data_IF_786566543417
#
_entry.id   IF_786566543417
#
_cell.length_a   1.000
_cell.length_b   1.000
_cell.length_c   1.000
_cell.angle_alpha   90.00
_cell.angle_beta   90.00
_cell.angle_gamma   90.00
#
_symmetry.space_group_name_H-M   'P 1'
#
loop_
_entity.id
_entity.type
_entity.pdbx_description
1 polymer ?
#
# COMPACT_ATOMS: atom_id res chain seq x y z
N UNK A 1 -4.55 -29.00 6.91
CA UNK A 1 -4.97 -27.54 7.75
C UNK A 1 -3.71 -26.51 7.72
N UNK A 2 -2.80 -26.59 8.64
CA UNK A 2 -2.28 -25.84 9.42
C UNK A 2 -0.62 -25.89 8.33
N UNK A 3 -0.46 -26.50 7.20
CA UNK A 3 0.81 -26.45 6.03
C UNK A 3 -0.07 -25.41 5.44
N UNK A 4 -0.96 -25.68 5.10
CA UNK A 4 -1.73 -24.77 3.61
C UNK A 4 -2.37 -23.77 4.29
N UNK A 5 -2.23 -22.86 5.85
CA UNK A 5 -2.08 -21.68 6.48
C UNK A 5 -0.65 -20.35 6.46
N UNK A 6 0.46 -22.08 6.75
CA UNK A 6 1.76 -21.50 6.42
C UNK A 6 2.40 -21.36 5.08
N UNK A 7 1.67 -21.65 4.30
CA UNK A 7 1.74 -21.82 2.45
C UNK A 7 1.21 -20.17 2.46
N UNK A 8 0.67 -19.90 2.85
CA UNK A 8 -0.58 -18.97 2.77
C UNK A 8 -0.54 -17.60 2.87
N UNK A 9 0.79 -17.86 4.01
CA UNK A 9 1.26 -16.66 4.78
C UNK A 9 2.60 -16.62 3.99
N UNK A 10 3.48 -17.47 3.83
CA UNK A 10 4.11 -17.49 2.90
C UNK A 10 4.10 -16.65 1.43
N UNK A 11 3.09 -16.60 0.77
CA UNK A 11 2.54 -16.23 -0.25
C UNK A 11 2.03 -15.07 0.11
N UNK A 12 1.51 -14.14 1.38
CA UNK A 12 1.21 -13.11 1.52
C UNK A 12 2.49 -12.19 1.53
N UNK A 13 3.50 -13.18 2.29
CA UNK A 13 4.71 -11.93 2.62
C UNK A 13 5.43 -11.90 0.93
N UNK A 14 5.46 -12.54 0.39
CA UNK A 14 5.74 -12.64 -1.15
C UNK A 14 5.28 -11.48 -1.87
N UNK A 15 3.99 -11.45 -1.63
CA UNK A 15 2.82 -10.51 -2.48
C UNK A 15 3.12 -9.21 -2.04
N UNK A 16 3.36 -9.19 -0.71
CA UNK A 16 3.76 -8.21 0.33
C UNK A 16 5.38 -7.22 -0.62
N UNK A 17 5.92 -8.35 -0.98
CA UNK A 17 7.49 -7.20 -1.40
C UNK A 17 6.73 -7.36 -3.33
N UNK A 18 6.21 -7.71 -3.54
CA UNK A 18 5.57 -7.49 -5.55
C UNK A 18 4.81 -6.01 -4.60
N UNK A 19 3.77 -6.27 -3.46
CA UNK A 19 3.26 -4.96 -3.74
C UNK A 19 4.03 -3.53 -3.42
N UNK A 20 5.25 -3.82 -2.69
CA UNK A 20 6.10 -2.59 -2.46
C UNK A 20 6.65 -1.63 -3.85
N UNK A 21 6.82 -3.03 -4.51
CA UNK A 21 7.23 -2.42 -5.98
C UNK A 21 6.20 -1.37 -6.97
N UNK A 22 5.19 -1.89 -6.43
CA UNK A 22 4.11 -0.98 -7.33
C UNK A 22 3.85 -0.15 -6.33
N UNK A 23 4.13 0.28 -4.98
CA UNK A 23 3.42 1.66 -4.50
C UNK A 23 4.49 2.25 -3.71
N UNK A 24 5.76 1.59 -4.08
CA UNK A 24 7.17 2.31 -3.46
C UNK A 24 7.56 3.91 -3.95
N UNK A 25 6.74 4.21 -5.63
CA UNK A 25 7.19 5.35 -5.78
C UNK A 25 6.31 6.83 -5.32
N UNK A 26 5.46 6.54 -4.44
CA UNK A 26 4.45 7.07 -3.36
C UNK A 26 4.87 6.98 -1.75
N UNK A 27 5.94 6.53 -1.44
CA UNK A 27 6.45 6.39 -0.44
C UNK A 27 7.03 7.34 0.41
N UNK A 28 8.25 7.87 -1.16
CA UNK A 28 9.14 8.70 -0.21
C UNK A 28 8.61 9.89 -1.37
N UNK A 29 8.47 11.71 -0.76
CA UNK A 29 7.95 12.44 -1.13
C UNK A 29 9.20 12.87 -1.87
N UNK A 30 10.65 12.46 -2.23
CA UNK A 30 11.66 13.12 -2.96
C UNK A 30 12.10 12.19 -4.25
N UNK A 31 11.55 10.70 -4.07
CA UNK A 31 11.46 10.03 -5.09
C UNK A 31 10.08 10.97 -6.01
N UNK A 32 9.37 10.89 -5.18
CA UNK A 32 7.73 11.26 -6.29
C UNK A 32 8.02 12.51 -6.98
N UNK A 33 8.79 13.42 -6.10
CA UNK A 33 8.83 14.70 -7.02
C UNK A 33 9.83 15.21 -8.08
N UNK A 34 10.61 13.82 -7.66
CA UNK A 34 12.19 13.71 -9.16
C UNK A 34 11.61 12.95 -9.83
N UNK A 35 10.44 12.40 -9.96
CA UNK A 35 10.46 11.21 -11.11
C UNK A 35 9.89 11.92 -12.16
N UNK A 36 9.97 11.51 -13.37
CA UNK A 36 9.47 11.93 -14.82
C UNK A 36 8.01 11.79 -14.80
N UNK A 37 7.22 12.60 -15.46
CA UNK A 37 6.17 12.81 -16.07
C UNK A 37 5.26 10.80 -17.24
N UNK A 38 6.37 10.49 -17.60
CA UNK A 38 6.41 9.56 -18.27
C UNK A 38 5.92 8.56 -17.32
N UNK A 39 7.03 8.11 -16.73
CA UNK A 39 7.37 7.32 -15.58
C UNK A 39 6.46 7.23 -14.08
N UNK A 40 5.68 8.84 -14.02
CA UNK A 40 4.73 8.91 -13.28
C UNK A 40 3.68 8.02 -13.30
N UNK A 41 2.91 8.11 -14.88
CA UNK A 41 2.20 8.15 -15.79
C UNK A 41 1.82 6.24 -15.70
N UNK A 42 3.36 5.77 -16.25
CA UNK A 42 3.57 4.22 -15.93
C UNK A 42 2.68 4.11 -14.68
N UNK A 43 3.62 3.95 -13.76
CA UNK A 43 3.50 3.76 -12.15
C UNK A 43 2.04 3.44 -11.85
N UNK A 44 1.55 5.31 -12.53
CA UNK A 44 -0.51 5.17 -12.31
C UNK A 44 -0.99 3.80 -12.86
N UNK A 45 -0.52 3.90 -14.04
CA UNK A 45 -1.30 2.77 -14.84
C UNK A 45 -0.96 1.50 -14.54
N UNK A 46 0.05 0.76 -13.70
CA UNK A 46 0.47 -0.56 -13.81
C UNK A 46 -0.09 -0.70 -12.17
N UNK A 47 -0.34 0.17 -11.52
CA UNK A 47 -0.96 0.65 -9.91
C UNK A 47 -2.65 -0.14 -10.26
N UNK A 48 -3.28 0.61 -11.20
CA UNK A 48 -4.61 0.94 -11.34
C UNK A 48 -4.96 -0.71 -12.03
N UNK A 49 -3.90 -1.96 -12.79
CA UNK A 49 -3.93 -2.80 -13.01
C UNK A 49 -4.34 -3.77 -11.62
N UNK A 50 -3.18 -3.28 -11.25
CA UNK A 50 -3.02 -4.01 -9.86
C UNK A 50 -4.13 -4.26 -9.09
N UNK A 51 -4.64 -3.21 -8.76
CA UNK A 51 -6.09 -2.60 -7.73
C UNK A 51 -7.51 -3.34 -8.69
N UNK A 52 -7.12 -3.72 -9.84
CA UNK A 52 -8.57 -4.41 -10.20
C UNK A 52 -8.74 -5.36 -9.96
N UNK A 53 -10.12 -5.55 -10.01
CA UNK A 53 -10.88 -6.88 -9.74
C UNK A 53 -11.96 -7.15 -10.55
N UNK A 54 -11.53 -7.70 -11.73
CA UNK A 54 -12.40 -7.72 -12.81
C UNK A 54 -13.03 -7.12 -13.86
N UNK A 55 -14.03 -5.92 -13.50
CA UNK A 55 -14.49 -4.76 -14.08
C UNK A 55 -14.31 -3.58 -13.20
N UNK A 56 -14.23 -3.56 -12.18
CA UNK A 56 -13.97 -2.70 -10.74
C UNK A 56 -12.49 -2.76 -11.02
N UNK A 57 -12.48 -1.13 -10.27
CA UNK A 57 -10.77 -0.37 -10.06
C UNK A 57 -11.14 0.01 -9.17
N UNK A 58 -10.01 0.07 -7.88
CA UNK A 58 -10.25 0.81 -6.94
C UNK A 58 -9.88 2.26 -6.83
N UNK A 59 -8.94 2.14 -7.97
CA UNK A 59 -8.48 3.75 -8.50
C UNK A 59 -8.45 3.63 -9.84
N UNK A 60 -9.12 5.28 -10.51
CA UNK A 60 -8.74 5.19 -12.01
C UNK A 60 -7.52 6.01 -12.38
N UNK A 61 -6.48 5.23 -12.66
CA UNK A 61 -4.88 5.36 -13.17
C UNK A 61 -4.70 7.16 -13.73
N UNK A 62 -5.85 7.67 -14.76
CA UNK A 62 -5.55 8.81 -15.32
C UNK A 62 -5.67 9.79 -13.96
N UNK A 63 -6.86 9.59 -13.24
CA UNK A 63 -6.85 10.52 -12.44
C UNK A 63 -6.35 10.58 -11.27
N UNK A 64 -5.19 9.91 -11.19
CA UNK A 64 -4.74 9.21 -9.76
C UNK A 64 -3.80 10.24 -9.70
N UNK A 65 -3.16 9.93 -11.56
CA UNK A 65 -1.94 10.74 -12.31
C UNK A 65 -1.90 12.08 -12.09
N UNK A 66 -3.51 13.04 -12.98
CA UNK A 66 -3.33 14.11 -12.56
C UNK A 66 -3.94 15.04 -10.89
N UNK A 67 -4.26 13.94 -10.09
CA UNK A 67 -4.16 14.04 -8.70
C UNK A 67 -2.63 14.51 -7.95
N UNK A 68 -2.23 13.22 -8.72
CA UNK A 68 -0.70 13.15 -7.96
C UNK A 68 0.14 14.74 -8.73
N UNK A 69 0.16 14.95 -9.70
CA UNK A 69 0.62 16.59 -10.67
C UNK A 69 0.06 17.73 -9.39
N UNK A 70 -1.50 17.58 -9.33
CA UNK A 70 -1.51 18.82 -8.93
C UNK A 70 -1.79 18.99 -7.27
N UNK A 71 -1.16 17.54 -6.39
CA UNK A 71 -0.93 17.67 -5.08
C UNK A 71 0.62 17.87 -5.15
N UNK A 72 1.72 17.05 -5.80
CA UNK A 72 3.00 17.62 -5.73
C UNK A 72 3.33 18.77 -5.83
N UNK A 73 2.65 19.46 -6.41
CA UNK A 73 2.70 21.44 -7.25
C UNK A 73 2.06 22.06 -6.17
N UNK A 74 1.04 21.81 -5.07
CA UNK A 74 0.67 22.27 -3.68
C UNK A 74 1.37 21.61 -2.00
N UNK A 75 2.38 20.39 -2.71
CA UNK A 75 2.85 19.69 -1.46
C UNK A 75 3.76 20.78 -0.56
N UNK A 76 3.51 21.00 0.80
CA UNK A 76 4.51 21.84 1.53
C UNK A 76 6.08 21.13 1.89
N UNK A 77 6.94 21.66 1.74
CA UNK A 77 8.26 20.71 1.67
C UNK A 77 8.61 19.82 3.33
N UNK A 78 7.84 19.98 4.32
CA UNK A 78 7.97 19.25 5.41
C UNK A 78 7.48 17.77 5.18
N UNK A 79 6.97 17.92 4.21
CA UNK A 79 6.05 16.33 4.07
C UNK A 79 7.24 15.63 3.38
N UNK A 80 7.22 14.52 3.65
CA UNK A 80 8.48 13.68 2.75
C UNK A 80 8.18 12.38 3.50
N UNK A 81 7.12 11.78 3.65
CA UNK A 81 6.33 10.60 3.31
C UNK A 81 5.44 10.34 3.49
N UNK A 82 4.73 9.11 2.67
CA UNK A 82 3.24 8.78 2.51
C UNK A 82 2.01 8.79 3.73
N UNK A 83 2.75 8.41 5.32
CA UNK A 83 2.55 8.88 6.45
C UNK A 83 2.02 10.11 6.59
N UNK A 84 3.17 11.34 6.48
CA UNK A 84 2.86 12.72 6.57
C UNK A 84 1.65 13.10 5.75
N UNK A 85 1.93 12.31 3.92
CA UNK A 85 0.81 12.63 3.29
C UNK A 85 -0.41 12.50 3.67
N UNK A 86 -0.64 11.50 4.03
CA UNK A 86 -2.35 10.96 4.64
C UNK A 86 -2.26 12.01 5.44
N UNK A 87 -1.75 12.06 6.37
CA UNK A 87 -2.74 13.14 7.67
C UNK A 87 -2.75 14.49 7.40
N UNK A 88 -2.06 15.13 5.96
CA UNK A 88 -2.27 16.07 5.30
C UNK A 88 -3.42 16.62 5.02
N UNK A 89 -4.04 15.16 4.53
CA UNK A 89 -5.03 15.09 2.95
C UNK A 89 -5.85 15.28 3.90
N UNK A 90 -6.64 14.47 5.14
CA UNK A 90 -7.04 14.83 5.84
C UNK A 90 -7.22 15.68 7.06
N UNK A 91 -6.35 16.08 7.48
CA UNK A 91 -6.79 17.65 8.62
C UNK A 91 -6.96 18.58 7.33
N UNK A 92 -6.85 18.55 6.09
CA UNK A 92 -6.81 20.04 5.21
C UNK A 92 -8.26 19.39 4.33
N UNK A 93 -9.57 18.02 4.79
CA UNK A 93 -10.36 17.86 4.19
C UNK A 93 -10.26 17.59 3.16
N UNK A 94 -9.18 17.11 1.96
CA UNK A 94 -8.46 17.23 0.85
C UNK A 94 -8.84 15.66 -0.22
N UNK A 95 -9.81 14.95 0.82
CA UNK A 95 -10.21 13.66 0.13
C UNK A 95 -10.98 13.66 -0.84
N UNK A 96 -11.75 14.55 -0.58
CA UNK A 96 -13.00 14.74 -2.13
C UNK A 96 -12.27 15.83 -3.22
N UNK A 97 -10.91 16.38 -3.11
CA UNK A 97 -9.96 17.07 -4.04
C UNK A 97 -8.87 15.87 -4.80
N UNK A 98 -8.47 14.84 -3.71
CA UNK A 98 -7.20 13.81 -4.13
C UNK A 98 -8.06 12.66 -3.60
N UNK A 99 -9.48 11.94 -4.35
CA UNK A 99 -9.91 10.90 -3.74
C UNK A 99 -8.76 9.74 -4.16
N UNK A 100 -8.35 9.54 -5.88
CA UNK A 100 -7.28 8.19 -5.90
C UNK A 100 -5.87 8.69 -4.74
N UNK A 101 -5.63 9.64 -5.14
CA UNK A 101 -4.43 9.71 -4.00
C UNK A 101 -4.73 9.43 -2.57
N UNK A 102 -5.90 9.63 -2.40
CA UNK A 102 -6.28 9.34 -0.76
C UNK A 102 -6.32 7.65 -0.17
N UNK A 103 -7.18 6.90 -1.86
CA UNK A 103 -7.31 6.07 -1.54
C UNK A 103 -6.06 4.63 -1.76
N UNK A 104 -5.43 5.66 -2.57
CA UNK A 104 -4.07 4.71 -3.17
C UNK A 104 -2.80 5.01 -1.61
N UNK A 105 -2.61 5.92 -0.86
CA UNK A 105 -2.11 6.14 0.49
C UNK A 105 -2.71 5.11 1.38
N UNK A 106 -3.78 5.29 1.72
CA UNK A 106 -5.15 4.39 2.38
C UNK A 106 -4.18 2.81 2.54
N UNK A 107 -4.44 2.56 0.94
CA UNK A 107 -4.22 0.72 0.99
C UNK A 107 -2.99 0.53 1.08
N UNK A 108 -1.74 1.02 0.49
CA UNK A 108 -0.51 1.32 0.36
C UNK A 108 -0.23 1.70 2.48
N UNK A 109 -0.77 2.07 3.12
CA UNK A 109 -0.27 1.99 4.61
C UNK A 109 -0.79 0.62 5.57
N UNK A 110 -2.38 -0.03 4.77
CA UNK A 110 -2.81 -0.85 5.27
C UNK A 110 -2.55 -1.89 4.84
N UNK A 111 -1.85 -2.43 3.97
CA UNK A 111 -1.49 -3.57 4.17
C UNK A 111 -0.39 -4.54 4.55
N UNK A 112 0.52 -3.49 4.78
CA UNK A 112 1.75 -4.08 5.37
C UNK A 112 1.33 -4.61 7.05
N UNK A 113 0.29 -3.09 7.46
CA UNK A 113 -0.10 -4.00 9.13
C UNK A 113 -0.97 -4.66 8.98
N UNK A 114 -1.21 -4.90 8.31
CA UNK A 114 -2.58 -6.27 7.85
C UNK A 114 -1.79 -7.85 8.13
N UNK A 115 -0.58 -7.82 7.08
CA UNK A 115 0.10 -8.58 6.86
C UNK A 115 0.80 -9.06 8.32
N UNK A 116 1.47 -8.06 8.56
CA UNK A 116 2.21 -8.21 9.80
C UNK A 116 1.48 -8.71 11.28
N UNK A 117 0.39 -8.03 10.88
CA UNK A 117 -0.61 -8.97 11.73
C UNK A 117 -0.99 -10.24 12.23
N UNK A 118 -1.35 -10.52 10.89
CA UNK A 118 -1.84 -11.98 10.55
C UNK A 118 -0.66 -13.10 10.96
N UNK A 119 0.58 -12.90 10.36
CA UNK A 119 2.10 -12.92 10.82
C UNK A 119 2.35 -13.11 12.70
N UNK A 120 1.91 -12.82 12.88
CA UNK A 120 2.27 -12.42 14.68
C UNK A 120 1.22 -13.67 14.91
N UNK A 121 -0.17 -13.44 14.66
CA UNK A 121 -1.44 -13.93 15.38
C UNK A 121 -1.09 -15.88 14.71
N UNK A 122 -0.41 -16.05 14.06
CA UNK A 122 -0.02 -17.28 13.27
C UNK A 122 0.74 -17.99 14.31
N UNK A 123 2.43 -17.13 14.58
CA UNK A 123 3.95 -17.50 14.70
C UNK A 123 3.02 -17.94 16.71
N UNK A 124 2.27 -16.60 17.41
CA UNK A 124 1.39 -17.44 18.53
C UNK A 124 0.83 -18.67 18.60
N UNK A 125 -0.24 -18.97 17.54
CA UNK A 125 -0.82 -20.07 17.17
C UNK A 125 0.21 -21.77 17.27
N UNK A 126 1.44 -21.12 16.77
CA UNK A 126 2.38 -22.37 16.31
C UNK A 126 2.77 -22.45 17.54
N UNK A 127 3.48 -21.37 18.43
CA UNK A 127 3.85 -21.97 20.01
C UNK A 127 2.69 -22.71 20.73
N UNK A 128 1.79 -22.34 20.68
CA UNK A 128 0.63 -23.28 21.50
C UNK A 128 0.50 -24.60 20.89
N UNK A 129 0.47 -24.78 19.84
CA UNK A 129 0.45 -26.21 19.31
C UNK A 129 1.69 -26.71 19.50
N UNK A 130 2.65 -26.40 19.32
CA UNK A 130 4.30 -27.13 19.60
C UNK A 130 4.40 -27.87 20.79
N UNK A 131 3.76 -26.59 22.26
CA UNK A 131 3.60 -27.32 23.51
C UNK A 131 2.93 -28.13 24.03
N UNK A 132 1.30 -28.04 23.03
CA UNK A 132 0.68 -29.43 23.49
C UNK A 132 0.80 -30.49 22.68
N UNK A 133 1.68 -30.05 21.62
CA UNK A 133 1.87 -31.61 20.68
C UNK A 133 3.69 -32.17 21.83
N UNK A 134 4.18 -31.66 22.60
CA UNK A 134 4.73 -31.69 23.19
C UNK A 134 4.66 -32.41 24.64
N UNK A 135 3.20 -32.56 25.19
CA UNK A 135 2.75 -32.71 26.75
C UNK A 135 1.72 -34.24 26.01
N UNK A 136 1.84 -34.51 24.89
CA UNK A 136 1.20 -35.69 24.88
C UNK A 136 2.76 -37.13 24.61
#
# INVERSE_FOLDING_TARGET
MIDGILHDIKWRFKSLNEYFEYFGFIYDMNILRSISKEDLYKHCCDLGTVLQEGEKSDIQSFELYEELQLIISSLPDFIKDAKQLIKYIIENNLQEIYPNVYITVRIMLTIPVSTASAERSFSKLKIIKNYLRKKT
#
